data_IF_773098826533
#
_entry.id   IF_773098826533
#
_cell.length_a   1.000
_cell.length_b   1.000
_cell.length_c   1.000
_cell.angle_alpha   90.00
_cell.angle_beta   90.00
_cell.angle_gamma   90.00
#
_symmetry.space_group_name_H-M   'P 1'
#
loop_
_entity.id
_entity.type
_entity.pdbx_description
1 polymer ?
#
# COMPACT_ATOMS: atom_id res chain seq x y z
N UNK A 1 4.51 -27.29 9.18
CA UNK A 1 3.54 -25.28 9.37
C UNK A 1 5.05 -24.87 9.30
N UNK A 2 5.24 -23.95 8.29
CA UNK A 2 6.26 -23.23 7.82
C UNK A 2 5.62 -21.85 7.70
N UNK A 3 4.48 -21.25 7.91
CA UNK A 3 3.93 -20.10 7.94
C UNK A 3 4.54 -18.80 9.24
N UNK A 4 4.20 -19.43 10.63
CA UNK A 4 4.28 -18.71 11.65
C UNK A 4 6.10 -18.14 11.74
N UNK A 5 6.97 -19.07 11.38
CA UNK A 5 8.71 -18.21 11.28
C UNK A 5 8.86 -17.30 10.38
N UNK A 6 7.56 -16.99 9.56
CA UNK A 6 8.01 -15.23 8.70
C UNK A 6 7.76 -14.49 9.79
N UNK A 7 6.81 -14.27 10.31
CA UNK A 7 6.17 -13.75 11.43
C UNK A 7 5.95 -13.21 12.88
N UNK A 8 7.33 -14.20 13.25
CA UNK A 8 7.78 -14.24 14.43
C UNK A 8 9.67 -14.62 14.37
N UNK A 9 10.31 -14.38 13.75
CA UNK A 9 11.74 -14.28 13.87
C UNK A 9 12.26 -13.13 13.70
N UNK A 10 11.74 -12.21 14.90
CA UNK A 10 12.23 -10.79 15.63
C UNK A 10 11.60 -10.11 16.79
N UNK A 11 11.12 -10.82 18.04
CA UNK A 11 10.82 -9.88 18.87
C UNK A 11 12.40 -9.72 19.76
N UNK A 12 12.47 -8.06 19.90
CA UNK A 12 12.99 -7.58 20.80
C UNK A 12 13.96 -6.59 19.82
N UNK A 13 13.30 -6.04 19.43
CA UNK A 13 14.26 -4.60 19.21
C UNK A 13 13.34 -3.39 18.86
N UNK A 14 13.02 -2.66 20.00
CA UNK A 14 13.22 -1.33 19.94
C UNK A 14 11.48 -0.31 18.75
N UNK A 15 10.68 -0.44 19.89
CA UNK A 15 9.54 0.65 19.97
C UNK A 15 8.70 1.15 18.85
N UNK A 16 9.63 1.52 17.38
CA UNK A 16 8.68 1.74 16.15
C UNK A 16 9.26 1.25 14.63
N UNK A 17 8.18 0.84 13.60
CA UNK A 17 8.77 0.43 12.15
C UNK A 17 7.93 -0.33 11.79
N UNK A 18 7.72 -1.29 12.43
CA UNK A 18 6.64 -2.42 11.86
C UNK A 18 5.26 -2.50 12.13
N UNK A 19 4.73 -1.58 13.37
CA UNK A 19 3.62 -0.63 13.14
C UNK A 19 3.02 0.15 12.66
N UNK A 20 4.28 1.43 12.29
CA UNK A 20 3.74 2.24 11.50
C UNK A 20 3.58 1.79 9.82
N UNK A 21 4.66 0.94 9.63
CA UNK A 21 4.15 0.46 7.77
C UNK A 21 2.72 -0.54 7.95
N UNK A 22 2.61 -1.28 9.06
CA UNK A 22 0.88 -1.43 9.45
C UNK A 22 -0.15 -0.93 9.27
N UNK A 23 0.75 0.35 10.14
CA UNK A 23 -0.84 1.33 9.91
C UNK A 23 -0.81 2.28 8.86
N UNK A 24 -0.04 2.41 7.89
CA UNK A 24 0.11 3.25 6.86
C UNK A 24 -0.84 1.71 5.78
N UNK A 25 -0.26 0.86 5.39
CA UNK A 25 -1.19 -0.21 4.86
C UNK A 25 -2.43 -0.38 5.41
N UNK A 26 -2.69 -0.37 6.31
CA UNK A 26 -3.94 -0.44 6.81
C UNK A 26 -5.14 0.71 6.51
N UNK A 27 -4.32 1.71 6.57
CA UNK A 27 -4.80 3.32 6.28
C UNK A 27 -4.84 3.45 4.30
N UNK A 28 -3.24 3.25 3.98
CA UNK A 28 -3.53 3.03 2.58
C UNK A 28 -4.83 2.25 1.89
N UNK A 29 -5.15 0.37 2.51
CA UNK A 29 -6.39 -0.32 2.03
C UNK A 29 -7.33 0.21 2.42
N UNK A 30 -8.11 0.92 3.27
CA UNK A 30 -9.16 1.71 3.77
C UNK A 30 -9.44 2.42 3.34
N UNK A 31 -8.55 3.76 2.48
CA UNK A 31 -9.07 4.70 1.82
C UNK A 31 -9.21 4.06 0.17
N UNK A 32 -8.24 3.35 -0.35
CA UNK A 32 -8.74 2.44 -2.00
C UNK A 32 -9.89 1.56 -1.72
N UNK A 33 -10.33 0.94 -0.83
CA UNK A 33 -11.87 0.32 -0.32
C UNK A 33 -12.83 1.27 -0.59
N UNK A 34 -12.46 2.65 -0.28
CA UNK A 34 -13.48 3.45 -0.27
C UNK A 34 -13.79 4.06 -1.49
N UNK A 35 -12.77 4.26 -2.31
CA UNK A 35 -12.30 4.59 -3.54
C UNK A 35 -13.43 3.26 -4.42
N UNK A 36 -13.24 2.54 -4.30
CA UNK A 36 -13.61 1.24 -5.35
C UNK A 36 -15.10 1.16 -5.42
N UNK A 37 -15.36 1.46 -3.30
CA UNK A 37 -16.96 1.65 -3.33
C UNK A 37 -17.41 2.53 -3.96
N UNK A 38 -17.33 3.76 -4.19
CA UNK A 38 -17.88 5.17 -4.12
C UNK A 38 -17.97 4.69 -5.81
N UNK A 39 -16.63 4.95 -6.60
CA UNK A 39 -16.79 4.33 -7.92
C UNK A 39 -18.08 2.92 -8.12
N UNK A 40 -18.07 2.34 -7.73
CA UNK A 40 -19.05 1.06 -7.52
C UNK A 40 -20.27 1.63 -7.66
N UNK A 41 -20.69 2.29 -6.53
CA UNK A 41 -21.76 3.01 -6.50
C UNK A 41 -22.29 3.54 -7.44
N UNK A 42 -21.31 4.51 -7.89
CA UNK A 42 -21.19 5.78 -9.09
C UNK A 42 -21.37 4.98 -10.47
N UNK A 43 -20.97 3.65 -10.74
CA UNK A 43 -21.62 2.88 -11.47
C UNK A 43 -22.71 2.62 -11.58
N UNK A 44 -23.69 2.49 -10.93
CA UNK A 44 -25.23 2.46 -10.59
C UNK A 44 -25.91 3.69 -10.16
N UNK A 45 -25.30 4.86 -9.67
CA UNK A 45 -26.05 5.91 -9.65
C UNK A 45 -24.69 7.12 -10.45
N UNK A 46 -24.79 7.31 -11.44
CA UNK A 46 -23.74 8.14 -11.97
C UNK A 46 -23.47 9.41 -11.45
N UNK A 47 -24.90 10.08 -10.78
CA UNK A 47 -24.65 11.54 -10.51
C UNK A 47 -23.99 11.29 -8.79
N UNK A 48 -24.22 10.36 -8.27
CA UNK A 48 -23.26 10.00 -6.95
C UNK A 48 -21.93 9.90 -6.52
N UNK A 49 -21.23 10.38 -5.75
CA UNK A 49 -19.78 10.23 -6.11
C UNK A 49 -18.80 10.69 -6.98
N UNK A 50 -19.52 11.24 -8.31
CA UNK A 50 -18.57 12.02 -9.23
C UNK A 50 -17.00 11.94 -9.50
N UNK A 51 -16.45 12.64 -8.32
CA UNK A 51 -15.31 13.17 -7.99
C UNK A 51 -14.37 12.67 -6.79
N UNK A 52 -15.10 11.88 -6.07
CA UNK A 52 -15.24 11.23 -4.69
C UNK A 52 -13.94 9.88 -4.92
N UNK A 53 -14.26 9.11 -5.91
CA UNK A 53 -13.35 7.62 -6.06
C UNK A 53 -12.02 8.38 -6.65
N UNK A 54 -11.69 9.61 -7.84
CA UNK A 54 -11.09 10.00 -8.53
C UNK A 54 -10.18 11.11 -7.39
N UNK A 55 -10.63 11.85 -6.38
CA UNK A 55 -9.82 12.57 -5.75
C UNK A 55 -9.01 11.49 -4.46
N UNK A 56 -9.96 10.62 -3.90
CA UNK A 56 -8.73 9.26 -3.15
C UNK A 56 -7.67 9.08 -3.88
N UNK A 57 -8.36 8.64 -5.02
CA UNK A 57 -6.75 7.66 -5.48
C UNK A 57 -5.63 8.84 -5.94
N UNK A 58 -6.21 9.96 -6.04
CA UNK A 58 -5.09 11.28 -6.17
C UNK A 58 -4.51 11.33 -4.90
N UNK A 59 -5.02 11.19 -3.62
CA UNK A 59 -4.46 11.42 -2.54
C UNK A 59 -3.53 10.45 -2.10
N UNK A 60 -3.85 9.01 -2.06
CA UNK A 60 -3.26 7.64 -2.69
C UNK A 60 -2.15 7.65 -3.48
N UNK A 61 -2.19 8.63 -4.40
CA UNK A 61 -1.00 8.59 -5.38
C UNK A 61 0.18 9.79 -4.83
N UNK A 62 -0.39 10.65 -4.39
CA UNK A 62 0.62 11.72 -4.23
C UNK A 62 1.27 11.60 -2.85
N UNK A 63 0.49 10.42 -1.61
CA UNK A 63 1.30 9.89 -0.40
C UNK A 63 1.97 9.26 -0.96
N UNK A 64 2.05 8.24 -1.59
CA UNK A 64 2.68 6.73 -2.31
C UNK A 64 4.08 7.31 -2.87
N UNK A 65 3.70 8.53 -3.89
CA UNK A 65 4.85 9.15 -4.64
C UNK A 65 5.56 9.89 -4.33
N UNK A 66 5.78 10.51 -2.88
CA UNK A 66 5.76 11.30 -1.94
C UNK A 66 6.82 10.52 -0.86
N UNK A 67 6.51 9.33 -0.92
CA UNK A 67 7.31 8.65 0.16
C UNK A 67 8.51 8.12 -0.14
N UNK A 68 8.79 8.39 -1.57
CA UNK A 68 10.34 7.49 -2.54
C UNK A 68 9.63 5.93 -2.10
N UNK A 69 9.91 5.21 -3.03
CA UNK A 69 10.15 4.02 -4.01
C UNK A 69 10.51 3.32 -3.01
N UNK A 70 10.42 2.18 -1.58
CA UNK A 70 11.07 1.04 -1.59
C UNK A 70 11.56 0.63 -2.57
N UNK A 71 12.28 1.29 -3.96
CA UNK A 71 13.06 0.29 -4.56
C UNK A 71 13.49 -0.93 -4.46
N UNK A 72 12.56 -1.52 -5.31
CA UNK A 72 13.02 -3.27 -5.18
C UNK A 72 14.67 -3.09 -5.64
N UNK A 73 15.35 -2.82 -5.26
CA UNK A 73 16.73 -3.57 -5.08
C UNK A 73 17.20 -4.47 -6.29
N UNK A 74 17.08 -4.45 -7.57
CA UNK A 74 17.03 -5.56 -8.20
C UNK A 74 18.11 -6.29 -7.70
N UNK A 75 18.70 -7.51 -7.32
CA UNK A 75 19.91 -7.94 -7.19
C UNK A 75 20.91 -7.89 -8.31
N UNK A 76 21.72 -7.00 -8.51
CA UNK A 76 22.70 -6.89 -9.69
C UNK A 76 23.19 -8.32 -9.44
N UNK A 77 23.13 -9.59 -9.91
CA UNK A 77 23.40 -10.66 -9.95
C UNK A 77 23.65 -11.37 -11.24
N UNK A 78 23.65 -10.28 -11.92
CA UNK A 78 23.40 -10.74 -13.55
C UNK A 78 24.14 -10.17 -14.84
N UNK A 79 25.39 -9.46 -14.05
CA UNK A 79 26.38 -9.31 -15.29
C UNK A 79 27.50 -9.62 -15.12
N UNK A 80 27.69 -11.06 -14.94
CA UNK A 80 28.77 -11.86 -15.69
C UNK A 80 29.04 -13.44 -16.45
N UNK A 81 28.26 -12.84 -17.10
CA UNK A 81 28.81 -13.72 -18.24
C UNK A 81 28.32 -12.71 -19.34
N UNK A 82 29.30 -11.98 -20.08
CA UNK A 82 30.00 -11.82 -21.38
C UNK A 82 31.13 -12.00 -21.80
#
# INVERSE_FOLDING_TARGET
>A
MRLARLFTSHPAKVGETYFSHMAFAAWFCSRLFMAAFAALIHAFLPFLFETTASRIVRELYQRTHNRGTHAIKEPAAFMDRA
#
